data_IF_124570444923
#
_entry.id   IF_124570444923
#
_cell.length_a   1.000
_cell.length_b   1.000
_cell.length_c   1.000
_cell.angle_alpha   90.00
_cell.angle_beta   90.00
_cell.angle_gamma   90.00
#
_symmetry.space_group_name_H-M   'P 1'
#
loop_
_entity.id
_entity.type
_entity.pdbx_description
1 polymer ?
#
# COMPACT_ATOMS: atom_id res chain seq x y z
N UNK A 1 -12.71 -24.43 -4.64
CA UNK A 1 -11.66 -23.66 -5.46
C UNK A 1 -10.52 -24.75 -4.96
N UNK A 2 -9.49 -24.37 -3.91
CA UNK A 2 -8.22 -25.11 -3.65
C UNK A 2 -8.56 -27.10 -4.30
N UNK A 3 -9.84 -27.38 -3.66
CA UNK A 3 -10.22 -28.85 -3.57
C UNK A 3 -10.31 -29.18 -5.33
N UNK A 4 -10.71 -28.22 -6.35
CA UNK A 4 -10.61 -28.05 -7.71
C UNK A 4 -9.52 -27.74 -8.35
N UNK A 5 -8.52 -27.96 -7.63
CA UNK A 5 -6.93 -27.88 -8.29
C UNK A 5 -6.35 -26.53 -8.44
N UNK A 6 -7.47 -25.53 -8.05
CA UNK A 6 -6.91 -23.87 -7.75
C UNK A 6 -6.10 -23.80 -6.57
N UNK A 7 -5.25 -22.45 -6.89
CA UNK A 7 -4.75 -21.99 -5.80
C UNK A 7 -5.26 -20.80 -4.77
N UNK A 8 -5.05 -20.27 -3.62
CA UNK A 8 -5.47 -19.64 -2.63
C UNK A 8 -4.07 -19.03 -2.30
N UNK A 9 -4.30 -17.45 -1.97
CA UNK A 9 -3.61 -16.41 -0.63
C UNK A 9 -4.18 -16.43 0.10
N UNK A 10 -3.31 -16.80 1.26
CA UNK A 10 -4.13 -15.90 2.41
C UNK A 10 -2.92 -14.89 3.44
N UNK A 11 -3.64 -13.36 3.25
CA UNK A 11 -2.50 -12.37 3.73
C UNK A 11 -3.07 -12.23 4.90
N UNK A 12 -2.04 -12.42 5.78
CA UNK A 12 -2.31 -11.86 7.06
C UNK A 12 -2.40 -10.16 7.56
N UNK A 13 -2.54 -9.88 8.37
CA UNK A 13 -2.40 -8.30 8.04
C UNK A 13 -1.75 -8.09 8.99
N UNK A 14 -0.65 -7.03 8.97
CA UNK A 14 0.22 -6.50 9.96
C UNK A 14 -0.75 -5.97 11.28
N UNK A 15 -0.21 -6.49 12.35
CA UNK A 15 -1.28 -5.93 13.84
C UNK A 15 -0.23 -5.02 14.01
N UNK A 16 1.10 -5.05 14.25
CA UNK A 16 2.13 -4.25 14.91
C UNK A 16 3.10 -3.75 13.99
N UNK A 17 4.03 -2.73 14.20
CA UNK A 17 5.21 -2.54 13.11
C UNK A 17 6.41 -3.66 13.63
N UNK A 18 6.54 -4.96 14.21
CA UNK A 18 7.56 -5.40 14.38
C UNK A 18 7.47 -6.24 13.17
N UNK A 19 8.30 -7.07 12.24
CA UNK A 19 8.35 -8.00 11.58
C UNK A 19 8.22 -9.31 12.53
N UNK A 20 9.04 -9.55 13.53
CA UNK A 20 8.61 -10.31 14.54
C UNK A 20 7.18 -11.09 14.80
N UNK A 21 6.61 -10.13 15.25
CA UNK A 21 5.18 -10.46 15.70
C UNK A 21 4.45 -10.84 14.34
N UNK A 22 4.59 -10.48 13.08
CA UNK A 22 3.88 -10.57 12.37
C UNK A 22 4.35 -11.57 11.58
N UNK A 23 5.32 -12.96 11.69
CA UNK A 23 5.97 -13.94 11.11
C UNK A 23 4.94 -14.94 12.07
N UNK A 24 4.84 -14.22 13.56
CA UNK A 24 3.77 -15.07 14.46
C UNK A 24 2.46 -15.72 13.58
N UNK A 25 2.07 -14.30 13.70
CA UNK A 25 0.27 -14.41 13.12
C UNK A 25 0.14 -15.34 11.67
N UNK A 26 1.09 -15.40 10.61
CA UNK A 26 1.06 -15.90 9.85
C UNK A 26 1.22 -17.71 9.90
N UNK A 27 2.22 -17.45 10.66
CA UNK A 27 2.92 -18.77 11.42
C UNK A 27 1.14 -19.68 11.90
N UNK A 28 0.56 -18.54 13.08
CA UNK A 28 -0.53 -19.41 13.70
C UNK A 28 -1.18 -19.39 12.48
N UNK A 29 -1.49 -18.46 11.48
CA UNK A 29 -2.63 -19.04 11.02
C UNK A 29 -2.50 -20.28 9.48
N UNK A 30 -1.50 -20.05 9.79
CA UNK A 30 -0.88 -21.80 8.51
C UNK A 30 -0.83 -22.81 9.11
N UNK A 31 -0.55 -22.94 10.43
CA UNK A 31 -0.93 -23.86 11.64
C UNK A 31 -2.64 -24.42 12.02
N UNK A 32 -3.43 -23.51 12.04
CA UNK A 32 -4.40 -23.49 12.32
C UNK A 32 -5.19 -24.33 10.84
N UNK A 33 -4.78 -23.39 9.48
CA UNK A 33 -5.20 -24.04 8.23
C UNK A 33 -4.81 -25.34 7.81
N UNK A 34 -3.84 -25.73 8.22
CA UNK A 34 -3.03 -27.01 8.35
C UNK A 34 -3.68 -28.24 9.02
N UNK A 35 -4.28 -27.58 10.43
CA UNK A 35 -5.07 -28.77 11.18
C UNK A 35 -6.65 -28.85 10.62
N UNK A 36 -6.99 -27.74 9.87
CA UNK A 36 -8.55 -27.56 9.36
C UNK A 36 -8.41 -27.94 8.23
N UNK A 37 -7.57 -27.87 7.31
CA UNK A 37 -7.66 -28.55 5.93
C UNK A 37 -6.71 -29.38 5.76
N UNK A 38 -6.72 -30.89 6.17
CA UNK A 38 -5.57 -31.47 6.03
C UNK A 38 -5.39 -32.13 4.80
N UNK A 39 -6.27 -32.37 3.70
CA UNK A 39 -6.13 -32.47 2.61
C UNK A 39 -5.40 -31.39 1.54
N UNK A 40 -4.90 -30.44 1.91
CA UNK A 40 -4.22 -29.43 1.49
C UNK A 40 -3.23 -28.91 1.57
N UNK A 41 -2.14 -28.61 0.79
CA UNK A 41 -0.63 -28.14 1.28
C UNK A 41 -0.97 -26.70 1.59
N UNK A 42 -0.28 -26.11 2.50
CA UNK A 42 -0.23 -25.20 3.26
C UNK A 42 1.37 -24.55 2.70
N UNK A 43 2.00 -23.59 2.24
CA UNK A 43 2.56 -22.84 2.56
C UNK A 43 2.79 -21.51 3.34
N UNK A 44 3.95 -21.25 3.62
CA UNK A 44 4.37 -20.25 4.33
C UNK A 44 5.15 -18.98 3.90
N UNK A 45 4.96 -18.05 3.79
CA UNK A 45 5.88 -16.93 3.39
C UNK A 45 5.81 -15.60 4.38
N UNK A 46 6.74 -14.92 4.44
CA UNK A 46 7.17 -14.24 5.74
C UNK A 46 8.17 -12.90 5.52
N UNK A 47 7.89 -12.09 6.01
CA UNK A 47 9.49 -11.54 6.07
C UNK A 47 10.77 -11.97 6.69
N UNK A 48 10.69 -12.80 7.86
CA UNK A 48 11.61 -12.98 8.23
C UNK A 48 12.69 -14.28 8.04
N UNK A 49 11.83 -14.54 6.21
CA UNK A 49 12.50 -16.19 5.60
C UNK A 49 13.47 -15.40 4.59
N UNK A 50 14.84 -15.91 4.52
CA UNK A 50 15.83 -15.21 3.30
C UNK A 50 15.15 -15.33 2.17
N UNK A 51 16.08 -14.68 1.56
CA UNK A 51 15.63 -14.32 -0.09
C UNK A 51 15.94 -16.06 -1.02
N UNK A 52 16.24 -16.79 -0.30
CA UNK A 52 16.12 -18.03 -0.95
C UNK A 52 15.03 -18.79 -0.54
N UNK A 53 14.93 -18.74 0.70
CA UNK A 53 13.89 -19.57 1.24
C UNK A 53 12.61 -19.14 0.34
N UNK A 54 12.32 -17.79 0.23
CA UNK A 54 11.02 -16.85 -0.01
C UNK A 54 11.17 -17.97 -1.79
N UNK A 55 11.74 -17.46 -2.44
CA UNK A 55 11.84 -17.86 -4.00
C UNK A 55 11.55 -19.18 -4.02
N UNK A 56 12.15 -20.39 -3.10
CA UNK A 56 11.85 -21.50 -3.40
C UNK A 56 10.61 -21.88 -2.64
N UNK A 57 9.87 -21.40 -2.15
CA UNK A 57 8.28 -21.43 -1.37
C UNK A 57 7.37 -20.52 -2.38
N UNK A 58 7.52 -19.08 -2.98
CA UNK A 58 7.33 -19.03 -4.41
C UNK A 58 7.30 -20.18 -5.76
N UNK A 59 8.59 -20.45 -5.63
CA UNK A 59 8.38 -21.57 -7.11
C UNK A 59 7.79 -22.64 -6.87
N UNK A 60 7.43 -23.53 -5.50
CA UNK A 60 6.84 -24.68 -4.70
C UNK A 60 5.35 -24.39 -5.21
N UNK A 61 4.62 -23.14 -4.77
CA UNK A 61 3.81 -22.12 -5.38
C UNK A 61 3.52 -22.29 -6.69
N UNK A 62 4.03 -21.80 -7.50
CA UNK A 62 3.78 -21.13 -8.83
C UNK A 62 3.98 -23.20 -10.02
N UNK A 63 4.64 -23.61 -9.35
CA UNK A 63 4.49 -25.14 -9.71
C UNK A 63 3.46 -26.23 -9.01
N UNK A 64 2.37 -25.66 -8.76
CA UNK A 64 1.37 -26.10 -8.19
C UNK A 64 1.66 -27.21 -6.87
N UNK A 65 2.62 -26.58 -6.23
CA UNK A 65 2.72 -27.89 -4.91
C UNK A 65 2.28 -27.59 -3.64
N UNK A 66 2.05 -26.17 -3.75
CA UNK A 66 1.33 -25.51 -2.72
C UNK A 66 0.02 -25.12 -3.05
N UNK A 67 -1.32 -25.86 -2.26
CA UNK A 67 -2.75 -25.15 -2.91
C UNK A 67 -2.88 -23.65 -1.96
N UNK A 68 -2.55 -23.10 -1.17
CA UNK A 68 -2.57 -22.22 0.41
C UNK A 68 -1.63 -21.79 0.33
N UNK A 69 -0.83 -20.40 0.19
CA UNK A 69 0.00 -19.63 0.31
C UNK A 69 -0.43 -18.16 1.46
N UNK A 70 0.01 -18.90 2.57
CA UNK A 70 -0.13 -18.00 3.83
C UNK A 70 1.02 -17.09 4.08
N UNK A 71 0.49 -15.41 4.01
CA UNK A 71 1.87 -14.84 3.80
C UNK A 71 1.39 -13.45 4.41
N UNK A 72 2.37 -12.63 5.04
CA UNK A 72 2.44 -11.17 5.35
C UNK A 72 2.30 -10.45 4.10
N UNK A 73 2.10 -9.26 4.13
CA UNK A 73 2.21 -7.71 3.10
C UNK A 73 3.19 -8.10 1.94
N UNK A 74 4.20 -8.99 2.65
CA UNK A 74 5.68 -9.08 1.81
C UNK A 74 5.23 -9.64 0.17
N UNK A 75 4.10 -9.77 -0.44
CA UNK A 75 3.65 -10.71 -1.54
C UNK A 75 3.97 -9.91 -2.64
N UNK A 76 5.05 -8.68 -2.62
CA UNK A 76 5.63 -8.04 -3.86
C UNK A 76 6.72 -8.56 -4.56
N UNK A 77 6.64 -9.86 -4.38
CA UNK A 77 7.35 -11.04 -5.20
C UNK A 77 6.42 -11.36 -6.63
N UNK A 78 7.24 -10.10 -7.59
CA UNK A 78 6.54 -10.40 -8.72
C UNK A 78 6.02 -11.68 -9.44
N UNK A 79 6.12 -12.57 -9.15
CA UNK A 79 5.98 -13.95 -9.65
C UNK A 79 4.50 -13.81 -10.06
N UNK A 80 3.65 -14.33 -11.33
CA UNK A 80 2.48 -14.69 -11.82
C UNK A 80 2.13 -16.13 -11.62
N UNK A 81 1.16 -16.38 -10.67
CA UNK A 81 0.81 -17.44 -10.43
C UNK A 81 -0.80 -17.98 -10.92
N UNK A 82 -0.86 -18.02 -12.39
CA UNK A 82 -2.06 -17.85 -12.77
C UNK A 82 -3.44 -18.91 -12.44
N UNK A 83 -2.76 -19.74 -11.80
CA UNK A 83 -3.74 -20.96 -11.19
C UNK A 83 -4.50 -20.50 -9.37
N UNK A 84 -3.54 -19.08 -9.07
CA UNK A 84 -3.89 -18.34 -8.18
C UNK A 84 -5.35 -17.91 -8.62
N UNK A 85 -6.89 -18.32 -8.17
CA UNK A 85 -7.97 -17.73 -8.57
C UNK A 85 -8.66 -16.94 -6.94
N UNK A 86 -8.11 -17.61 -5.74
CA UNK A 86 -8.20 -16.98 -4.81
C UNK A 86 -7.62 -16.07 -3.71
N UNK A 87 -7.86 -14.48 -3.29
CA UNK A 87 -7.22 -13.80 -2.35
C UNK A 87 -8.23 -13.93 -0.90
N UNK A 88 -7.73 -14.28 -0.02
CA UNK A 88 -8.39 -13.81 1.33
C UNK A 88 -7.42 -12.90 2.24
N UNK A 89 -8.02 -11.78 2.34
CA UNK A 89 -7.01 -10.96 3.45
C UNK A 89 -7.78 -11.26 4.65
N UNK A 90 -6.87 -11.14 5.69
CA UNK A 90 -7.08 -11.27 7.19
C UNK A 90 -6.70 -9.54 7.56
N UNK A 91 -8.10 -8.80 8.75
CA UNK A 91 -7.91 -8.07 9.04
C UNK A 91 -7.50 -6.92 8.10
N UNK A 92 -9.27 -6.56 6.59
CA UNK A 92 -8.55 -5.78 5.74
C UNK A 92 -8.83 -4.73 6.25
N UNK A 93 -9.22 -4.46 7.30
CA UNK A 93 -9.80 -3.02 7.45
C UNK A 93 -8.51 -2.33 7.80
N UNK A 94 -7.33 -2.92 8.83
CA UNK A 94 -6.06 -2.47 8.66
C UNK A 94 -5.27 -2.14 7.16
N UNK A 95 -5.81 -2.33 6.22
CA UNK A 95 -4.68 -1.88 4.92
C UNK A 95 -5.18 -0.88 4.22
N UNK A 96 -4.28 -0.04 3.40
CA UNK A 96 -4.78 1.17 2.58
C UNK A 96 -4.98 0.41 1.44
N UNK A 97 -6.63 1.58 1.01
CA UNK A 97 -7.17 1.29 -0.14
C UNK A 97 -5.78 0.46 -1.20
N UNK A 98 -5.31 1.46 -1.68
CA UNK A 98 -4.12 0.89 -2.28
C UNK A 98 -3.05 -0.34 -2.01
N UNK A 99 -2.96 -0.53 -1.15
CA UNK A 99 -2.75 -2.19 -0.53
C UNK A 99 -3.93 -3.17 -1.13
N UNK A 100 -4.59 -2.59 -0.50
CA UNK A 100 -5.77 -4.06 -1.40
C UNK A 100 -6.12 -4.28 -2.49
N UNK A 101 -6.11 -2.91 -3.35
CA UNK A 101 -6.23 -2.95 -4.80
C UNK A 101 -4.93 -4.12 -5.69
N UNK A 102 -4.18 -3.69 -4.89
CA UNK A 102 -2.25 -4.47 -5.39
C UNK A 102 -2.63 -5.88 -4.88
N UNK A 103 -2.92 -6.44 -3.43
CA UNK A 103 -2.96 -7.84 -3.13
C UNK A 103 -4.36 -8.26 -4.27
N UNK A 104 -5.31 -7.82 -4.44
CA UNK A 104 -6.76 -8.01 -5.59
C UNK A 104 -5.94 -8.04 -6.77
N UNK A 105 -5.53 -7.75 -7.00
CA UNK A 105 -4.68 -7.81 -8.85
C UNK A 105 -3.76 -8.92 -8.73
N UNK A 106 -3.14 -9.25 -8.11
CA UNK A 106 -2.45 -11.01 -7.63
C UNK A 106 -3.16 -11.98 -8.34
N UNK A 107 -4.40 -11.51 -8.30
CA UNK A 107 -5.45 -13.03 -8.75
C UNK A 107 -5.98 -12.67 -9.65
N UNK A 108 -7.06 -13.29 -10.70
CA UNK A 108 -7.67 -12.96 -11.81
C UNK A 108 -6.74 -12.91 -12.88
N UNK A 109 -5.42 -12.97 -13.05
CA UNK A 109 -4.60 -13.41 -14.29
C UNK A 109 -4.74 -14.36 -15.40
N UNK A 110 -5.72 -15.37 -15.17
CA UNK A 110 -5.89 -16.36 -15.88
C UNK A 110 -7.05 -16.56 -16.27
N UNK A 111 -8.06 -17.14 -16.91
CA UNK A 111 -8.86 -17.27 -18.20
C UNK A 111 -9.96 -17.44 -16.40
N UNK A 112 -9.56 -17.88 -15.62
CA UNK A 112 -10.66 -18.52 -14.45
C UNK A 112 -11.27 -17.50 -13.60
N UNK A 113 -12.41 -17.18 -13.41
CA UNK A 113 -13.00 -16.38 -12.45
C UNK A 113 -12.46 -16.17 -11.04
N UNK A 114 -11.99 -15.42 -10.64
CA UNK A 114 -11.67 -15.19 -9.11
C UNK A 114 -12.07 -14.16 -7.93
N UNK A 115 -11.76 -14.60 -6.84
CA UNK A 115 -12.08 -13.85 -5.58
C UNK A 115 -11.13 -13.43 -4.51
N UNK A 116 -12.10 -11.92 -4.21
CA UNK A 116 -10.80 -11.73 -3.25
C UNK A 116 -12.14 -11.75 -2.00
N UNK A 117 -11.67 -12.14 -1.04
CA UNK A 117 -12.83 -11.98 0.44
C UNK A 117 -11.54 -10.96 1.24
N UNK A 118 -12.92 -10.40 1.87
CA UNK A 118 -12.02 -9.53 2.84
C UNK A 118 -12.77 -9.78 4.23
N UNK A 119 -11.63 -10.31 4.83
CA UNK A 119 -11.55 -10.41 6.25
C UNK A 119 -12.02 -9.81 7.28
N UNK A 120 -12.57 -8.87 7.78
CA UNK A 120 -12.36 -7.70 8.99
C UNK A 120 -13.24 -7.84 10.18
N UNK A 121 -12.61 -7.32 11.12
CA UNK A 121 -13.21 -6.92 12.92
C UNK A 121 -13.86 -6.06 13.26
N UNK A 122 -15.41 -6.26 13.99
CA UNK A 122 -15.77 -5.44 14.01
C UNK A 122 -15.52 -4.50 15.27
N UNK A 123 -15.59 -3.17 16.03
CA UNK A 123 -16.23 -2.54 15.18
C UNK A 123 -15.58 -1.47 13.67
N UNK A 124 -16.11 -1.72 12.95
CA UNK A 124 -15.24 -0.86 11.91
C UNK A 124 -15.11 0.75 11.79
N UNK A 125 -13.81 1.31 11.99
CA UNK A 125 -13.91 3.02 11.88
C UNK A 125 -14.94 3.68 10.52
N UNK A 126 -15.38 4.37 10.62
CA UNK A 126 -16.09 4.93 9.13
C UNK A 126 -14.99 5.06 7.80
N UNK A 127 -13.89 5.23 7.92
CA UNK A 127 -12.94 5.10 7.40
C UNK A 127 -12.45 3.78 6.84
N UNK A 128 -12.39 2.51 7.46
CA UNK A 128 -12.34 1.57 6.82
C UNK A 128 -14.03 0.69 6.28
N UNK A 129 -14.75 1.53 6.55
CA UNK A 129 -15.94 1.59 6.13
C UNK A 129 -15.85 1.84 4.74
N UNK A 130 -15.42 3.01 4.77
CA UNK A 130 -15.79 3.74 3.26
C UNK A 130 -14.53 3.14 2.27
N UNK A 131 -13.17 2.42 2.78
CA UNK A 131 -12.25 1.94 1.82
C UNK A 131 -13.11 0.46 1.56
N UNK A 132 -13.22 -0.40 2.40
CA UNK A 132 -13.71 -1.91 1.96
C UNK A 132 -15.22 -1.39 0.95
N UNK A 133 -15.98 -0.51 1.30
CA UNK A 133 -17.20 -0.19 0.19
C UNK A 133 -16.38 -0.38 -0.82
N UNK A 134 -15.52 0.75 -1.23
CA UNK A 134 -14.77 0.96 -2.81
C UNK A 134 -14.26 -0.22 -3.44
N UNK A 135 -13.36 -1.50 -2.05
CA UNK A 135 -13.31 -2.26 -3.11
C UNK A 135 -14.23 -3.57 -3.36
N UNK A 136 -15.76 -2.89 -2.93
CA UNK A 136 -16.50 -4.17 -3.15
C UNK A 136 -16.88 -3.44 -4.37
N UNK A 137 -17.14 -2.28 -4.60
CA UNK A 137 -17.90 -1.55 -5.65
C UNK A 137 -17.10 -1.11 -6.81
N UNK A 138 -15.71 -1.11 -6.91
CA UNK A 138 -14.97 -0.89 -8.17
C UNK A 138 -13.58 -1.92 -8.31
N UNK A 139 -13.51 -2.37 -9.80
CA UNK A 139 -12.29 -2.89 -9.91
C UNK A 139 -11.26 -1.67 -10.65
N UNK A 140 -11.69 -0.62 -10.84
CA UNK A 140 -10.97 0.23 -11.85
C UNK A 140 -10.42 1.15 -11.06
N UNK A 141 -8.66 1.05 -11.26
CA UNK A 141 -7.55 1.57 -10.28
C UNK A 141 -8.14 3.05 -10.54
N UNK A 142 -8.18 3.83 -11.09
CA UNK A 142 -8.02 4.92 -11.14
C UNK A 142 -9.31 5.80 -10.23
N UNK A 143 -10.55 5.16 -9.90
CA UNK A 143 -11.61 5.01 -9.25
C UNK A 143 -11.30 4.98 -7.85
N UNK A 144 -10.32 3.83 -7.71
CA UNK A 144 -10.11 3.28 -6.47
C UNK A 144 -8.64 4.43 -6.25
N UNK A 145 -7.81 5.13 -6.86
CA UNK A 145 -6.98 6.06 -6.25
C UNK A 145 -7.70 7.53 -6.23
N UNK A 146 -8.65 7.58 -6.96
CA UNK A 146 -9.65 8.57 -6.67
C UNK A 146 -9.91 9.03 -5.44
N UNK A 147 -10.23 7.62 -5.08
CA UNK A 147 -11.74 7.36 -3.74
C UNK A 147 -10.39 7.49 -2.28
N UNK A 148 -9.19 6.67 -2.70
CA UNK A 148 -8.04 6.78 -1.61
C UNK A 148 -7.70 8.08 -1.55
N UNK A 149 -7.44 9.21 -2.23
CA UNK A 149 -7.15 10.44 -2.07
C UNK A 149 -7.93 11.29 -1.63
N UNK A 150 -9.01 11.49 -1.61
CA UNK A 150 -10.42 11.17 -1.35
C UNK A 150 -11.03 10.96 0.36
N UNK A 151 -10.52 10.23 0.78
CA UNK A 151 -10.40 9.56 2.43
C UNK A 151 -9.41 9.52 3.23
N UNK A 152 -8.36 9.86 2.32
CA UNK A 152 -6.93 10.22 3.54
C UNK A 152 -7.14 12.02 3.63
N UNK A 153 -7.97 12.67 2.39
CA UNK A 153 -7.96 13.86 2.55
C UNK A 153 -6.56 14.83 2.96
N UNK A 154 -6.99 16.22 1.99
CA UNK A 154 -5.93 16.65 1.38
C UNK A 154 -4.24 16.18 2.56
N UNK A 155 -4.82 16.75 3.95
CA UNK A 155 -3.52 16.40 4.99
C UNK A 155 -2.78 15.42 5.20
N UNK A 156 -3.57 14.41 4.77
CA UNK A 156 -2.33 12.96 4.45
C UNK A 156 -1.85 12.91 3.03
N UNK A 157 -2.11 13.25 1.95
CA UNK A 157 -1.74 13.33 1.20
C UNK A 157 -0.27 14.05 0.39
N UNK A 158 -0.71 15.23 1.16
CA UNK A 158 -0.02 16.30 1.25
C UNK A 158 1.48 15.94 2.20
N UNK A 159 1.73 15.03 2.83
CA UNK A 159 2.27 14.16 4.08
C UNK A 159 2.61 15.46 5.30
N UNK A 160 1.55 16.06 5.87
CA UNK A 160 1.43 17.11 6.97
C UNK A 160 3.07 16.68 8.10
N UNK A 161 3.82 15.27 7.99
CA UNK A 161 5.04 15.36 8.16
C UNK A 161 6.26 14.98 7.13
N UNK A 162 6.07 15.07 6.15
CA UNK A 162 7.29 15.37 5.42
C UNK A 162 7.23 17.25 4.77
N UNK A 163 7.90 17.77 5.19
CA UNK A 163 8.56 19.18 5.23
C UNK A 163 8.67 19.22 3.61
N UNK A 164 7.82 20.33 3.72
CA UNK A 164 7.53 21.45 2.30
C UNK A 164 6.71 21.72 1.31
N UNK A 165 5.45 21.51 2.51
CA UNK A 165 3.93 22.03 1.73
C UNK A 165 3.58 22.90 2.97
N UNK A 166 3.74 24.22 2.85
CA UNK A 166 3.20 25.03 3.43
C UNK A 166 1.28 24.44 2.98
N UNK A 167 0.77 24.59 4.59
CA UNK A 167 -0.67 24.50 4.33
C UNK A 167 -1.13 25.61 4.47
N UNK A 168 -1.67 25.73 2.95
CA UNK A 168 -2.34 27.22 2.78
C UNK A 168 -3.48 27.93 4.01
N UNK A 169 -3.37 29.06 4.40
CA UNK A 169 -4.40 29.55 5.16
C UNK A 169 -5.96 29.51 4.94
N UNK A 170 -6.20 29.56 3.89
CA UNK A 170 -7.34 29.67 3.35
C UNK A 170 -8.02 28.79 2.07
N UNK A 171 -6.79 28.45 1.01
CA UNK A 171 -6.96 27.56 0.34
C UNK A 171 -7.36 25.60 0.54
N UNK A 172 -8.65 25.12 0.51
CA UNK A 172 -8.96 23.70 0.62
C UNK A 172 -9.11 23.21 -1.35
N UNK A 173 -8.10 22.69 -1.08
CA UNK A 173 -8.20 21.79 -2.78
C UNK A 173 -9.15 21.37 -3.31
N UNK A 174 -9.27 20.52 -2.45
CA UNK A 174 -10.73 19.67 -3.06
C UNK A 174 -12.17 20.52 -3.13
N UNK A 175 -12.11 21.51 -2.45
CA UNK A 175 -13.37 22.31 -2.07
C UNK A 175 -13.16 23.65 -3.58
N UNK A 176 -11.86 23.91 -3.62
CA UNK A 176 -11.45 24.95 -4.75
C UNK A 176 -10.64 24.38 -5.81
N UNK A 177 -10.53 23.25 -6.54
CA UNK A 177 -9.89 22.67 -7.61
C UNK A 177 -10.49 23.46 -9.00
N UNK A 178 -11.63 23.74 -8.93
CA UNK A 178 -12.36 24.64 -10.06
C UNK A 178 -11.25 25.89 -10.49
N UNK A 179 -11.06 26.70 -9.20
CA UNK A 179 -9.77 27.64 -9.62
C UNK A 179 -8.96 27.36 -9.17
N UNK A 180 -8.04 25.63 -9.72
CA UNK A 180 -5.98 25.87 -9.84
C UNK A 180 -6.13 26.69 -11.53
N UNK A 181 -6.56 25.98 -12.13
CA UNK A 181 -6.25 26.66 -13.45
C UNK A 181 -5.98 28.03 -13.78
N UNK A 182 -7.43 28.70 -13.06
CA UNK A 182 -7.33 30.46 -13.24
C UNK A 182 -6.04 30.48 -12.16
N UNK A 183 -6.14 30.33 -10.79
CA UNK A 183 -5.21 30.61 -10.22
C UNK A 183 -3.44 30.37 -10.30
N UNK A 184 -3.53 29.18 -11.85
CA UNK A 184 -2.18 29.19 -12.02
C UNK A 184 -1.31 30.55 -13.26
N UNK A 185 -2.36 30.63 -14.43
CA UNK A 185 -2.62 31.43 -14.75
C UNK A 185 -2.00 32.80 -14.28
N UNK A 186 -2.98 33.56 -13.04
CA UNK A 186 -2.46 34.75 -12.83
C UNK A 186 -1.50 34.89 -11.88
N UNK A 187 -0.85 33.39 -11.91
CA UNK A 187 0.17 33.21 -10.71
C UNK A 187 1.34 33.72 -11.37
N UNK A 188 0.96 32.85 -12.72
CA UNK A 188 2.39 32.71 -13.66
C UNK A 188 2.37 34.37 -14.49
N UNK A 189 1.67 35.26 -14.69
CA UNK A 189 1.08 36.49 -14.94
C UNK A 189 2.15 37.53 -14.07
N UNK A 190 1.67 37.07 -12.44
CA UNK A 190 1.63 37.80 -11.54
C UNK A 190 3.58 37.95 -10.82
N UNK A 191 4.50 36.76 -11.41
CA UNK A 191 5.33 36.13 -11.10
C UNK A 191 6.32 37.15 -12.30
N UNK A 192 5.90 36.93 -13.53
CA UNK A 192 6.47 37.66 -14.94
C UNK A 192 6.54 38.96 -14.48
N UNK A 193 5.53 40.02 -14.41
CA UNK A 193 5.23 41.08 -14.59
C UNK A 193 5.28 41.91 -13.39
N UNK A 194 5.53 41.18 -12.05
CA UNK A 194 5.52 41.65 -10.61
C UNK A 194 6.45 41.07 -9.46
N UNK A 195 7.15 40.31 -9.59
CA UNK A 195 7.73 39.34 -8.66
C UNK A 195 8.03 39.54 -7.28
N UNK A 196 8.02 40.72 -7.22
CA UNK A 196 8.01 41.69 -5.51
C UNK A 196 6.82 41.22 -4.96
N UNK A 197 5.52 41.02 -5.98
CA UNK A 197 4.09 41.43 -5.16
C UNK A 197 3.43 39.93 -5.14
N UNK A 198 4.59 39.20 -6.13
CA UNK A 198 4.39 37.48 -5.68
C UNK A 198 4.96 36.82 -4.43
N UNK A 199 6.05 37.55 -3.95
CA UNK A 199 6.88 36.89 -3.10
C UNK A 199 5.96 37.54 -1.57
N UNK A 200 5.55 38.78 -1.64
CA UNK A 200 4.90 39.37 -0.52
C UNK A 200 3.26 38.55 -0.26
N UNK A 201 2.56 37.96 -1.20
CA UNK A 201 1.43 37.02 -1.72
C UNK A 201 2.16 35.91 -0.91
N UNK A 202 3.02 35.04 -1.62
CA UNK A 202 3.87 33.91 -0.78
C UNK A 202 3.40 33.92 0.70
N UNK A 203 4.73 35.01 0.69
CA UNK A 203 4.86 35.22 2.47
C UNK A 203 3.87 35.41 3.45
N UNK A 204 2.73 36.57 2.67
CA UNK A 204 1.18 36.54 3.32
C UNK A 204 0.24 35.33 3.84
N UNK A 205 0.59 34.36 2.36
CA UNK A 205 -0.88 33.43 2.79
C UNK A 205 0.12 31.76 2.93
N UNK A 206 0.96 31.71 2.60
CA UNK A 206 1.51 30.44 3.17
C UNK A 206 2.39 30.77 4.91
N UNK A 207 2.19 29.67 5.75
CA UNK A 207 2.80 29.74 6.95
C UNK A 207 4.38 30.18 6.40
N UNK A 208 5.14 30.78 7.30
CA UNK A 208 6.80 30.98 7.51
C UNK A 208 7.02 29.18 6.92
N UNK A 209 8.49 28.85 5.95
CA UNK A 209 8.78 28.28 6.03
C UNK A 209 9.74 28.05 7.54
N UNK A 210 9.36 27.18 8.29
CA UNK A 210 10.55 26.73 9.38
C UNK A 210 11.92 26.62 8.43
N UNK A 211 13.15 27.21 8.48
CA UNK A 211 14.39 27.04 7.93
C UNK A 211 14.39 25.72 7.58
N UNK A 212 14.59 25.24 6.76
CA UNK A 212 14.55 24.49 6.32
C UNK A 212 16.58 23.99 6.31
N UNK A 213 17.13 23.28 7.51
CA UNK A 213 18.32 23.23 7.65
C UNK A 213 18.69 22.04 6.66
N UNK A 214 19.60 22.26 5.72
CA UNK A 214 19.54 21.29 4.40
C UNK A 214 20.52 19.90 5.23
N UNK A 215 19.86 19.08 4.60
CA UNK A 215 20.17 17.41 5.25
C UNK A 215 21.79 17.27 4.60
N UNK A 216 22.44 17.64 5.59
CA UNK A 216 23.98 17.40 4.68
C UNK A 216 24.10 15.84 4.40
N UNK A 217 23.66 15.16 3.04
CA UNK A 217 23.83 13.77 3.47
C UNK A 217 25.55 13.54 3.23
N UNK A 218 25.73 13.03 4.61
CA UNK A 218 27.48 12.26 4.76
C UNK A 218 27.09 11.05 3.89
N UNK A 219 28.49 11.65 2.57
CA UNK A 219 28.39 10.28 1.97
C UNK A 219 29.27 9.34 2.94
N UNK A 220 28.95 8.28 3.43
CA UNK A 220 29.51 7.07 3.65
C UNK A 220 30.70 6.37 2.51
N UNK A 221 31.78 7.14 3.42
CA UNK A 221 32.82 6.55 2.45
C UNK A 221 32.71 5.23 2.63
N UNK A 222 33.12 4.19 1.52
CA UNK A 222 33.04 3.14 1.56
C UNK A 222 34.24 3.03 1.93
N UNK A 223 34.69 2.33 3.32
CA UNK A 223 36.44 1.50 3.46
C UNK A 223 36.81 0.56 3.05
N UNK A 224 37.75 1.17 1.85
CA UNK A 224 38.53 0.13 1.21
C UNK A 224 39.44 -0.66 2.33
N UNK A 225 39.13 -1.87 2.49
CA UNK A 225 40.28 -2.16 3.04
C UNK A 225 41.35 -2.90 2.29
N UNK A 226 42.97 -1.72 2.62
CA UNK A 226 43.70 -2.40 1.79
C UNK A 226 44.56 -3.63 2.73
N UNK A 227 44.63 -4.39 1.56
CA UNK A 227 45.51 -5.68 2.29
C UNK A 227 47.03 -4.98 1.80
N UNK A 228 47.62 -5.30 3.08
CA UNK A 228 49.41 -5.37 3.11
C UNK A 228 49.51 -6.03 4.34
#
# INVERSE_FOLDING_TARGET
ACREERQAYWVCALIEESDALQANAAEIAAAELSEALTDLRIGLLHGRLSADEKAEMMAAFAANRIDILVATTVIEVGVDVPNASMMIIENAERFGLAQLHQLRGRVGRGAIESHCLLIYQSPLSQTAKQRLAVMRESQDGFVIAEKDLSIRGPGEVLGTRQTGFSSFRVARLPEHEALLETAQIVAEELVRDDAKRAEQIESRWTRAREAFAPVSYTHLRAHETGND
#
